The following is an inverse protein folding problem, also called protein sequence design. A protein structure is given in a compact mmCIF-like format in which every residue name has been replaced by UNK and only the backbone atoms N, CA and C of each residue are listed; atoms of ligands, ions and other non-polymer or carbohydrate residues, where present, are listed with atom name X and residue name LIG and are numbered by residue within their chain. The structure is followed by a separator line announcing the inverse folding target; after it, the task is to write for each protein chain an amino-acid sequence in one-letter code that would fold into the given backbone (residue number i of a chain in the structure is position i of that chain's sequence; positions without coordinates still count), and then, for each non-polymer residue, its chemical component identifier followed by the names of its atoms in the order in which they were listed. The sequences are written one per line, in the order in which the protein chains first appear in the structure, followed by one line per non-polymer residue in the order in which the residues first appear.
data_IF_215854590450
#
_entry.id   IF_215854590450
#
_cell.length_a   1.000
_cell.length_b   1.000
_cell.length_c   1.000
_cell.angle_alpha   90.00
_cell.angle_beta   90.00
_cell.angle_gamma   90.00
#
_symmetry.space_group_name_H-M   'P 1'
#
loop_
_entity.id
_entity.type
_entity.pdbx_description
1 polymer ?
#
# COMPACT_ATOMS: atom_id res chain seq x y z
N UNK A 1 -41.76 0.94 -0.69
CA UNK A 1 -41.38 0.90 0.98
C UNK A 1 -40.23 2.52 1.26
N UNK A 2 -41.06 3.41 2.25
CA UNK A 2 -40.48 4.03 2.52
C UNK A 2 -39.01 3.97 3.19
N UNK A 3 -37.59 4.41 2.95
CA UNK A 3 -36.41 4.38 3.73
C UNK A 3 -36.32 4.75 5.42
N UNK A 4 -35.93 3.63 6.11
CA UNK A 4 -36.25 3.87 7.66
C UNK A 4 -35.40 4.93 7.57
N UNK A 5 -35.58 5.97 7.95
CA UNK A 5 -35.23 7.46 8.39
C UNK A 5 -34.36 7.23 10.04
N UNK A 6 -33.36 7.40 9.80
CA UNK A 6 -32.10 6.95 11.03
C UNK A 6 -31.70 8.46 11.83
N UNK A 7 -32.90 9.05 12.23
CA UNK A 7 -32.53 10.56 13.13
C UNK A 7 -33.34 10.04 14.71
N UNK A 8 -32.84 10.64 15.17
CA UNK A 8 -33.00 10.19 16.85
C UNK A 8 -32.41 9.34 17.74
N UNK A 9 -32.73 8.55 18.76
CA UNK A 9 -32.35 7.65 19.06
C UNK A 9 -32.12 6.15 18.72
N UNK A 10 -32.84 6.25 17.40
CA UNK A 10 -32.33 5.05 16.65
C UNK A 10 -31.95 5.02 15.71
N UNK A 11 -30.77 5.97 15.69
CA UNK A 11 -29.71 6.01 14.91
C UNK A 11 -28.88 5.28 15.19
N UNK A 12 -28.05 4.51 14.39
CA UNK A 12 -26.90 3.17 14.00
C UNK A 12 -25.83 4.17 14.35
N UNK A 13 -25.21 4.46 16.27
CA UNK A 13 -24.07 4.67 16.39
C UNK A 13 -22.60 3.87 15.68
N UNK A 14 -22.43 4.33 14.79
CA UNK A 14 -21.43 3.69 14.47
C UNK A 14 -19.81 3.61 15.79
N UNK A 15 -19.98 2.56 16.41
CA UNK A 15 -18.88 2.75 17.20
C UNK A 15 -17.72 2.76 16.66
N UNK A 16 -16.84 3.96 17.55
CA UNK A 16 -15.66 3.92 17.28
C UNK A 16 -14.56 3.04 16.73
N UNK A 17 -15.00 1.80 16.73
CA UNK A 17 -14.27 0.43 16.18
C UNK A 17 -14.17 0.53 14.94
N UNK A 18 -15.46 0.50 14.17
CA UNK A 18 -15.42 0.12 12.71
C UNK A 18 -14.88 1.31 11.82
N UNK A 19 -14.16 0.90 11.37
CA UNK A 19 -13.22 1.33 9.91
C UNK A 19 -11.65 2.04 10.89
N UNK A 20 -11.50 1.51 11.91
CA UNK A 20 -10.12 1.73 12.29
C UNK A 20 -8.86 0.50 11.96
N UNK A 21 -9.22 -0.40 11.79
CA UNK A 21 -8.51 -1.35 11.23
C UNK A 21 -8.00 -0.98 9.62
N UNK A 22 -9.51 -1.09 9.21
CA UNK A 22 -9.09 -0.52 7.45
C UNK A 22 -8.37 0.51 7.50
N UNK A 23 -8.55 1.89 8.09
CA UNK A 23 -8.22 2.91 8.00
C UNK A 23 -6.57 2.44 8.58
N UNK A 24 -6.12 1.93 9.27
CA UNK A 24 -4.84 1.87 9.77
C UNK A 24 -4.26 0.54 8.45
N UNK A 25 -4.96 -0.35 8.47
CA UNK A 25 -4.09 -1.18 7.05
C UNK A 25 -4.14 -0.53 5.98
N UNK A 26 -5.04 0.75 5.47
CA UNK A 26 -4.35 1.40 4.49
C UNK A 26 -3.23 2.42 4.70
N UNK A 27 -3.10 2.78 5.43
CA UNK A 27 -2.18 3.92 6.17
C UNK A 27 -0.24 2.57 6.21
N UNK A 28 -0.30 1.72 6.21
CA UNK A 28 0.68 0.62 7.06
C UNK A 28 0.99 0.76 5.05
N UNK A 29 0.07 -0.04 4.26
CA UNK A 29 0.01 -0.06 3.26
C UNK A 29 0.58 1.40 2.28
N UNK A 30 0.53 1.98 2.23
CA UNK A 30 1.08 3.20 1.69
C UNK A 30 2.76 3.58 2.15
N UNK A 31 2.41 3.43 3.60
CA UNK A 31 3.97 3.55 3.84
C UNK A 31 4.81 2.41 3.00
N UNK A 32 4.37 1.17 2.87
CA UNK A 32 4.83 0.24 2.23
C UNK A 32 5.44 0.47 1.05
N UNK A 33 4.06 0.82 -0.16
CA UNK A 33 4.73 1.49 -1.31
C UNK A 33 5.58 2.56 -1.22
N UNK A 34 5.70 3.45 -0.31
CA UNK A 34 5.97 4.98 -0.34
C UNK A 34 7.56 4.81 -0.48
N UNK A 35 7.75 3.64 0.74
CA UNK A 35 9.31 3.16 0.77
C UNK A 35 10.15 2.02 -0.27
N UNK A 36 9.26 1.43 -1.06
CA UNK A 36 9.74 0.74 -1.84
C UNK A 36 10.06 1.65 -2.86
N UNK A 37 8.95 2.73 -3.36
CA UNK A 37 9.41 3.47 -3.86
C UNK A 37 10.06 4.52 -4.08
N UNK A 38 10.61 5.03 -3.30
CA UNK A 38 11.61 5.53 -2.72
C UNK A 38 13.01 4.74 -2.96
N UNK A 39 12.83 3.86 -2.86
CA UNK A 39 14.28 2.64 -3.26
C UNK A 39 14.39 2.32 -4.42
N UNK A 40 13.55 2.46 -5.22
CA UNK A 40 13.57 2.28 -6.85
C UNK A 40 14.38 3.68 -7.25
N UNK A 41 13.43 4.64 -6.92
CA UNK A 41 14.18 6.20 -6.95
C UNK A 41 15.25 6.07 -6.95
N UNK A 42 15.50 5.84 -5.80
CA UNK A 42 17.23 6.11 -5.32
C UNK A 42 18.48 5.02 -6.46
N UNK A 43 17.81 3.84 -6.63
CA UNK A 43 18.36 3.38 -7.57
C UNK A 43 17.67 3.59 -9.11
N UNK A 44 17.03 4.23 -9.48
CA UNK A 44 16.96 4.96 -10.50
C UNK A 44 17.96 5.96 -11.30
N UNK A 45 17.94 7.25 -10.19
CA UNK A 45 19.07 8.24 -10.39
C UNK A 45 20.24 8.01 -9.63
N UNK A 46 20.39 6.85 -8.73
CA UNK A 46 21.98 6.61 -9.07
C UNK A 46 23.16 5.75 -10.10
N UNK A 47 21.78 5.13 -11.16
CA UNK A 47 22.23 4.56 -12.26
C UNK A 47 22.54 5.50 -13.56
N UNK A 48 24.27 5.17 -13.46
CA UNK A 48 24.98 5.50 -14.79
C UNK A 48 24.34 5.06 -16.24
N UNK A 49 24.16 3.87 -15.94
CA UNK A 49 23.75 3.16 -17.69
C UNK A 49 23.10 2.35 -17.41
N UNK A 50 21.81 2.52 -17.90
CA UNK A 50 20.43 2.26 -18.15
C UNK A 50 20.70 0.53 -19.03
N UNK A 51 21.04 -0.30 -18.71
CA UNK A 51 21.04 -1.50 -19.26
C UNK A 51 20.27 -2.97 -18.69
N UNK A 52 19.95 -3.61 -19.60
CA UNK A 52 18.97 -4.74 -19.33
C UNK A 52 19.41 -5.29 -18.09
N UNK A 53 20.83 -5.72 -18.23
CA UNK A 53 21.51 -6.58 -17.00
C UNK A 53 21.65 -6.06 -15.77
N UNK A 54 21.82 -4.61 -15.56
CA UNK A 54 21.85 -3.59 -14.40
C UNK A 54 20.57 -3.62 -13.78
N UNK A 55 19.56 -3.27 -14.43
CA UNK A 55 18.12 -3.59 -13.99
C UNK A 55 17.96 -5.10 -13.38
N UNK A 56 17.97 -5.86 -14.49
CA UNK A 56 17.75 -7.45 -13.71
C UNK A 56 18.78 -7.93 -12.66
N UNK A 57 19.71 -7.51 -12.60
CA UNK A 57 20.95 -7.99 -11.23
C UNK A 57 20.06 -6.98 -9.91
N UNK A 58 19.39 -5.88 -10.16
CA UNK A 58 18.60 -5.30 -8.88
C UNK A 58 17.25 -6.34 -8.46
N UNK A 59 16.25 -6.41 -9.69
CA UNK A 59 15.65 -7.82 -9.40
C UNK A 59 15.69 -8.97 -8.79
N UNK A 60 17.11 -9.77 -9.03
CA UNK A 60 17.54 -10.49 -9.12
C UNK A 60 17.67 -11.22 -7.56
N UNK A 61 18.16 -9.95 -6.80
CA UNK A 61 18.57 -9.98 -5.22
C UNK A 61 17.47 -10.44 -4.40
N UNK A 62 17.66 -11.42 -3.44
CA UNK A 62 16.55 -11.74 -2.34
C UNK A 62 15.23 -11.01 -1.74
N UNK A 63 16.45 -10.29 -1.45
CA UNK A 63 15.51 -9.10 -0.27
C UNK A 63 14.33 -8.12 -1.31
N UNK A 64 14.84 -7.81 -2.76
CA UNK A 64 14.33 -6.60 -3.48
C UNK A 64 12.91 -7.75 -4.28
N UNK A 65 13.34 -8.96 -4.44
CA UNK A 65 12.03 -10.15 -4.45
C UNK A 65 10.92 -10.02 -3.93
N UNK A 66 11.20 -10.28 -2.08
CA UNK A 66 10.74 -9.92 -1.06
C UNK A 66 9.73 -8.75 -1.03
N UNK A 67 10.66 -7.79 -1.27
CA UNK A 67 10.22 -5.97 -1.29
C UNK A 67 9.07 -6.12 -2.17
N UNK A 68 9.40 -6.23 -3.33
CA UNK A 68 8.33 -6.24 -4.47
C UNK A 68 6.92 -7.37 -4.36
N UNK A 69 7.04 -8.29 -4.00
CA UNK A 69 6.28 -8.83 -3.32
C UNK A 69 5.47 -8.50 -2.67
N UNK A 70 5.98 -7.87 -1.15
CA UNK A 70 5.09 -7.11 0.27
C UNK A 70 4.52 -6.06 -0.52
N UNK A 71 5.28 -5.49 -1.89
CA UNK A 71 4.39 -4.18 -2.29
C UNK A 71 3.55 -4.33 -3.24
N UNK A 72 3.51 -5.66 -4.14
CA UNK A 72 2.37 -5.83 -4.43
C UNK A 72 1.04 -6.38 -3.84
N UNK A 73 1.07 -6.93 -2.72
CA UNK A 73 0.00 -7.35 -1.72
C UNK A 73 -0.48 -5.84 -1.18
N UNK A 74 0.44 -5.06 -0.44
CA UNK A 74 0.01 -3.89 0.02
C UNK A 74 -0.86 -2.81 -1.58
N UNK A 75 -0.21 -3.38 -2.85
CA UNK A 75 -1.04 -2.31 -3.37
C UNK A 75 -2.82 -3.20 -3.89
N UNK A 76 -2.60 -4.60 -3.88
CA UNK A 76 -3.43 -4.82 -3.70
C UNK A 76 -4.73 -4.86 -2.80
N UNK A 77 -4.52 -4.68 -1.88
CA UNK A 77 -4.87 -4.21 -0.54
C UNK A 77 -5.37 -2.62 -0.54
N UNK A 78 -4.60 -2.16 -0.95
CA UNK A 78 -4.82 -0.45 -0.78
C UNK A 78 -5.84 -0.01 -1.88
N UNK A 79 -5.74 -0.89 -3.13
CA UNK A 79 -6.57 -0.09 -4.59
C UNK A 79 -8.16 -0.59 -4.10
#
# INVERSE_FOLDING_TARGET
MAAPNRIGPKRLVVGAHYGLRDWLAQRITAVVMAVYTVILLAWFFGARDFSYEGWASIFATQWMKLATFVTLLSLFYHA
#
